data_IF_642332064213
#
_entry.id   IF_642332064213
#
_cell.length_a   1.000
_cell.length_b   1.000
_cell.length_c   1.000
_cell.angle_alpha   90.00
_cell.angle_beta   90.00
_cell.angle_gamma   90.00
#
_symmetry.space_group_name_H-M   'P 1'
#
loop_
_entity.id
_entity.type
_entity.pdbx_description
1 polymer ?
#
# COMPACT_ATOMS: atom_id res chain seq x y z
N UNK A 1 -63.93 37.02 4.71
CA UNK A 1 -63.30 35.76 4.97
C UNK A 1 -62.15 35.04 4.00
N UNK A 2 -62.99 35.35 2.49
CA UNK A 2 -62.05 34.69 1.23
C UNK A 2 -60.67 35.83 1.36
N UNK A 3 -60.19 36.71 1.20
CA UNK A 3 -58.97 37.78 1.48
C UNK A 3 -57.94 37.11 2.89
N UNK A 4 -58.54 36.74 3.77
CA UNK A 4 -57.81 36.07 4.76
C UNK A 4 -57.16 35.14 4.18
N UNK A 5 -58.11 34.16 4.06
CA UNK A 5 -57.45 32.60 3.55
C UNK A 5 -56.32 32.54 2.49
N UNK A 6 -56.65 33.78 1.63
CA UNK A 6 -55.03 34.03 0.81
C UNK A 6 -54.30 34.35 0.57
N UNK A 7 -54.07 35.06 1.98
CA UNK A 7 -53.08 36.20 2.75
C UNK A 7 -52.56 35.01 3.70
N UNK A 8 -52.82 34.03 4.12
CA UNK A 8 -52.33 32.79 4.92
C UNK A 8 -52.56 31.66 4.52
N UNK A 9 -52.20 31.46 3.14
CA UNK A 9 -52.10 30.71 2.28
C UNK A 9 -50.43 30.87 1.79
N UNK A 10 -50.32 32.42 1.05
CA UNK A 10 -49.38 33.44 0.80
C UNK A 10 -48.25 32.95 1.80
N UNK A 11 -48.30 33.74 2.87
CA UNK A 11 -47.34 33.28 4.02
C UNK A 11 -46.83 32.18 4.54
N UNK A 12 -48.04 31.18 4.27
CA UNK A 12 -47.20 29.62 4.27
C UNK A 12 -45.99 28.78 3.32
N UNK A 13 -46.80 29.46 1.89
CA UNK A 13 -45.16 29.23 0.68
C UNK A 13 -44.24 30.04 1.01
N UNK A 14 -44.01 30.90 1.11
CA UNK A 14 -43.02 31.69 1.58
C UNK A 14 -42.00 31.12 2.97
N UNK A 15 -42.53 30.66 3.96
CA UNK A 15 -41.56 29.82 4.97
C UNK A 15 -40.98 28.68 4.89
N UNK A 16 -40.93 28.24 3.13
CA UNK A 16 -40.76 27.22 2.61
C UNK A 16 -39.44 26.80 2.05
N UNK A 17 -38.88 28.77 1.56
CA UNK A 17 -38.29 28.67 1.00
C UNK A 17 -36.99 29.33 1.61
N UNK A 18 -36.92 28.61 2.93
CA UNK A 18 -36.10 29.73 3.97
C UNK A 18 -34.87 28.36 4.57
N UNK A 19 -34.82 27.22 3.84
CA UNK A 19 -33.99 26.53 4.42
C UNK A 19 -32.90 26.07 3.59
N UNK A 20 -32.05 26.88 3.28
CA UNK A 20 -30.55 26.39 2.34
C UNK A 20 -30.42 25.40 3.36
N UNK A 21 -29.56 24.32 2.67
CA UNK A 21 -29.30 22.71 2.71
C UNK A 21 -27.63 22.55 2.37
N UNK A 22 -27.25 23.93 2.03
CA UNK A 22 -26.13 24.02 2.26
C UNK A 22 -25.26 23.59 3.43
N UNK A 23 -25.41 22.21 3.93
CA UNK A 23 -24.47 22.34 4.74
C UNK A 23 -22.63 22.64 4.54
N UNK A 24 -22.21 23.46 5.27
CA UNK A 24 -20.69 23.36 4.81
C UNK A 24 -20.48 22.90 6.07
N UNK A 25 -19.99 21.47 5.69
CA UNK A 25 -19.51 20.68 7.11
C UNK A 25 -18.41 21.12 7.68
N UNK A 26 -18.49 21.79 8.55
CA UNK A 26 -17.38 22.13 9.94
C UNK A 26 -16.79 21.18 10.36
N UNK A 27 -15.59 20.35 9.89
CA UNK A 27 -14.64 19.28 10.61
C UNK A 27 -14.92 18.06 10.04
N UNK A 28 -15.57 18.04 8.55
CA UNK A 28 -15.68 16.90 7.89
C UNK A 28 -15.08 17.12 6.45
N UNK A 29 -13.97 16.49 6.18
CA UNK A 29 -13.42 16.55 5.22
C UNK A 29 -13.89 15.23 3.91
N UNK A 30 -14.19 16.43 3.57
CA UNK A 30 -15.31 16.05 1.82
C UNK A 30 -14.38 16.08 1.08
N UNK A 31 -14.43 14.97 -0.19
CA UNK A 31 -13.66 15.23 -1.77
C UNK A 31 -13.04 16.34 -1.84
N UNK A 32 -14.35 17.80 -1.84
CA UNK A 32 -13.68 18.84 -2.50
C UNK A 32 -12.89 19.38 -1.53
N UNK A 33 -12.65 19.45 -0.38
CA UNK A 33 -12.14 20.20 0.63
C UNK A 33 -10.78 19.50 0.96
N UNK A 34 -10.49 18.61 0.76
CA UNK A 34 -9.09 17.55 1.21
C UNK A 34 -8.14 18.15 0.15
N UNK A 35 -6.73 17.82 0.21
CA UNK A 35 -5.78 18.19 -0.72
C UNK A 35 -5.44 19.31 -1.29
N UNK A 36 -6.24 20.32 -0.58
CA UNK A 36 -6.03 21.62 -0.76
C UNK A 36 -4.39 22.77 -0.31
N UNK A 37 -4.26 21.65 0.54
CA UNK A 37 -2.44 22.24 1.64
C UNK A 37 -1.81 20.99 1.28
N UNK A 38 -0.19 20.89 1.31
CA UNK A 38 0.49 19.77 1.60
C UNK A 38 0.26 19.46 3.27
N UNK A 39 -0.70 19.92 3.95
CA UNK A 39 -0.75 19.14 4.86
C UNK A 39 -1.66 18.24 4.90
N UNK A 40 -2.49 18.42 4.10
CA UNK A 40 -3.82 17.57 3.97
C UNK A 40 -3.30 16.26 3.24
N UNK A 41 -2.20 16.54 2.10
CA UNK A 41 -1.88 15.42 1.06
C UNK A 41 -0.60 14.30 1.89
N UNK A 42 -0.08 15.35 2.91
CA UNK A 42 0.61 14.48 4.22
C UNK A 42 -0.21 13.59 4.92
N UNK A 43 -0.98 14.39 5.15
CA UNK A 43 -2.73 13.10 6.03
C UNK A 43 -2.93 12.22 5.18
N UNK A 44 -3.18 12.27 4.19
CA UNK A 44 -3.61 11.67 3.11
C UNK A 44 -2.27 10.14 3.02
N UNK A 45 -1.33 10.63 2.81
CA UNK A 45 -0.35 9.44 2.59
C UNK A 45 -0.04 9.12 4.15
N UNK A 46 -0.14 9.37 5.56
CA UNK A 46 -0.21 9.02 6.24
C UNK A 46 -1.06 8.22 6.87
N UNK A 47 -2.59 8.78 6.35
CA UNK A 47 -3.38 7.65 6.29
C UNK A 47 -3.07 6.20 5.68
N UNK A 48 -2.83 6.29 4.72
CA UNK A 48 -1.97 4.81 3.75
C UNK A 48 -1.10 4.47 4.20
N UNK A 49 0.31 5.01 4.97
CA UNK A 49 0.70 4.11 5.56
C UNK A 49 -0.16 3.69 7.37
N UNK A 50 -0.52 3.88 7.72
CA UNK A 50 -1.96 3.78 8.58
C UNK A 50 -1.83 1.70 8.33
N UNK A 51 -2.40 1.96 7.13
CA UNK A 51 -2.97 0.33 6.47
C UNK A 51 -1.92 -0.46 7.09
N UNK A 52 -0.78 -0.28 7.13
CA UNK A 52 0.77 -1.49 7.07
C UNK A 52 0.36 -1.36 9.36
N UNK A 53 0.05 -0.47 9.60
CA UNK A 53 -0.10 -0.76 11.24
C UNK A 53 -1.24 -1.70 11.51
N UNK A 54 -2.53 -1.87 10.73
CA UNK A 54 -3.65 -2.71 11.38
C UNK A 54 -2.58 -4.32 11.75
N UNK A 55 -3.44 -4.58 12.84
CA UNK A 55 -2.95 -5.54 13.65
C UNK A 55 -2.94 -7.05 12.94
N UNK A 56 -4.21 -6.93 12.08
CA UNK A 56 -4.82 -7.91 11.27
C UNK A 56 -3.65 -7.86 9.87
N UNK A 57 -3.29 -6.63 9.70
CA UNK A 57 -2.06 -6.76 8.31
C UNK A 57 -0.94 -7.36 8.49
N UNK A 58 -0.25 -6.49 9.92
CA UNK A 58 0.97 -6.70 10.15
C UNK A 58 1.22 -8.33 10.38
N UNK A 59 0.53 -8.74 11.74
CA UNK A 59 0.55 -10.06 11.71
C UNK A 59 0.44 -11.38 11.32
N UNK A 60 -0.32 -10.79 10.16
CA UNK A 60 -0.62 -11.55 8.91
C UNK A 60 0.66 -11.67 7.57
N UNK A 61 1.47 -10.80 7.61
CA UNK A 61 2.49 -10.46 7.10
C UNK A 61 3.44 -11.80 7.59
N UNK A 62 3.92 -11.40 8.55
CA UNK A 62 4.75 -12.36 9.63
C UNK A 62 4.60 -13.90 9.63
N UNK A 63 2.90 -14.12 9.92
CA UNK A 63 2.07 -15.74 9.62
C UNK A 63 2.53 -15.66 8.09
N UNK A 64 2.17 -15.20 7.25
CA UNK A 64 2.79 -15.74 5.93
C UNK A 64 4.20 -16.05 5.69
N UNK A 65 4.97 -15.43 6.10
CA UNK A 65 6.38 -15.38 5.79
C UNK A 65 7.23 -16.16 6.42
N UNK A 66 6.72 -16.20 8.00
CA UNK A 66 7.78 -17.40 8.83
C UNK A 66 6.79 -18.33 9.51
N UNK A 67 5.58 -18.35 9.93
CA UNK A 67 4.92 -19.33 10.44
C UNK A 67 4.06 -20.71 9.30
N UNK A 68 4.21 -19.99 7.97
CA UNK A 68 3.82 -21.12 6.91
C UNK A 68 5.53 -22.18 6.40
N UNK A 69 6.55 -21.58 7.65
CA UNK A 69 7.91 -21.96 6.95
C UNK A 69 8.45 -23.23 7.90
N UNK A 70 9.38 -23.88 7.52
CA UNK A 70 10.04 -24.87 8.58
C UNK A 70 10.75 -24.41 10.36
N UNK A 71 11.04 -23.42 9.98
CA UNK A 71 11.28 -22.56 11.25
C UNK A 71 10.44 -22.07 11.70
N UNK A 72 9.37 -21.95 11.98
CA UNK A 72 8.00 -21.37 13.29
C UNK A 72 7.33 -23.20 12.97
N UNK A 73 6.68 -22.24 14.20
CA UNK A 73 5.17 -23.71 14.80
C UNK A 73 4.12 -22.75 15.68
N UNK A 74 2.88 -23.02 15.63
CA UNK A 74 1.84 -22.88 16.40
C UNK A 74 2.05 -23.63 18.02
N UNK A 75 1.60 -22.53 18.77
CA UNK A 75 1.23 -23.44 19.64
C UNK A 75 0.03 -24.41 19.83
N UNK A 76 0.11 -25.27 20.89
CA UNK A 76 -1.38 -26.22 20.53
C UNK A 76 -2.56 -25.63 20.73
N UNK A 77 -2.51 -24.44 21.27
CA UNK A 77 -3.42 -23.80 22.06
C UNK A 77 -3.90 -22.25 20.66
N UNK A 78 -3.40 -22.42 19.54
CA UNK A 78 -3.52 -20.83 18.66
C UNK A 78 -4.61 -20.87 18.37
N UNK A 79 -5.29 -20.39 17.46
CA UNK A 79 -6.51 -20.19 16.40
C UNK A 79 -5.96 -21.21 15.27
N UNK A 80 -7.50 -21.57 15.47
CA UNK A 80 -7.51 -22.29 13.97
C UNK A 80 -7.39 -21.91 12.89
N UNK A 81 -7.65 -20.85 12.51
CA UNK A 81 -6.55 -19.58 11.28
C UNK A 81 -5.33 -19.83 11.36
N UNK A 82 -4.41 -19.85 12.38
CA UNK A 82 -3.26 -20.04 12.48
C UNK A 82 -2.09 -21.38 12.48
N UNK A 83 -3.37 -22.31 12.98
CA UNK A 83 -3.01 -23.65 12.85
C UNK A 83 -3.11 -24.13 11.18
N UNK A 84 -4.07 -23.93 10.34
CA UNK A 84 -4.49 -24.00 9.15
C UNK A 84 -3.02 -23.65 8.43
N UNK A 85 -2.99 -22.00 8.64
CA UNK A 85 -1.50 -21.67 7.79
C UNK A 85 -0.22 -22.33 8.22
N UNK A 86 -0.05 -22.73 9.50
CA UNK A 86 1.08 -23.55 9.66
C UNK A 86 1.18 -24.87 9.70
N UNK A 87 0.07 -25.46 9.56
CA UNK A 87 0.04 -26.76 8.91
C UNK A 87 -0.51 -27.27 7.19
N UNK A 88 -0.29 -25.98 6.69
CA UNK A 88 -0.73 -25.64 4.71
C UNK A 88 -2.26 -26.57 4.79
N UNK A 89 -3.27 -26.15 5.54
CA UNK A 89 -4.33 -27.05 5.25
C UNK A 89 -5.08 -26.02 3.71
N UNK A 90 -4.49 -25.83 2.95
CA UNK A 90 -5.30 -25.64 2.11
C UNK A 90 -6.67 -25.05 1.50
N UNK A 91 -7.59 -26.35 2.43
CA UNK A 91 -8.95 -26.53 2.18
C UNK A 91 -9.43 -25.51 2.84
N UNK A 92 -8.93 -25.36 3.80
CA UNK A 92 -9.79 -24.18 4.78
C UNK A 92 -9.16 -22.67 4.34
N UNK A 93 -8.19 -22.47 3.35
CA UNK A 93 -7.47 -21.26 3.11
C UNK A 93 -9.24 -20.02 2.75
N UNK A 94 -10.34 -20.88 2.16
CA UNK A 94 -11.11 -19.90 1.96
C UNK A 94 -11.83 -19.39 3.13
N UNK A 95 -11.63 -19.71 3.95
CA UNK A 95 -12.33 -19.31 5.34
C UNK A 95 -11.43 -18.95 6.36
N UNK A 96 -10.43 -18.70 6.28
CA UNK A 96 -9.65 -18.51 6.66
C UNK A 96 -9.20 -16.89 7.21
N UNK A 97 -9.62 -16.43 8.10
CA UNK A 97 -9.98 -14.88 8.71
C UNK A 97 -8.55 -14.09 8.33
N UNK A 98 -7.63 -14.50 9.15
CA UNK A 98 -6.03 -14.02 8.53
C UNK A 98 -6.01 -13.46 7.48
N UNK A 99 -6.20 -14.57 6.10
CA UNK A 99 -5.98 -14.54 5.05
C UNK A 99 -7.03 -12.98 4.37
N UNK A 100 -8.42 -13.81 4.70
CA UNK A 100 -9.52 -12.38 4.60
C UNK A 100 -9.19 -11.07 5.03
N UNK A 101 -8.77 -11.18 6.40
CA UNK A 101 -8.15 -9.64 6.62
C UNK A 101 -7.18 -8.93 5.57
N UNK A 102 -5.79 -9.96 5.82
CA UNK A 102 -4.53 -9.58 5.11
C UNK A 102 -5.25 -8.45 3.33
N UNK A 103 -5.68 -9.78 3.12
CA UNK A 103 -6.68 -9.11 1.49
C UNK A 103 -7.21 -8.26 1.43
N UNK A 104 -8.32 -7.56 2.46
CA UNK A 104 -9.02 -6.71 2.72
C UNK A 104 -8.31 -5.47 3.28
N UNK A 105 -7.27 -5.70 3.78
CA UNK A 105 -6.27 -4.31 4.64
C UNK A 105 -5.44 -3.92 3.64
N UNK A 106 -4.73 -4.85 2.53
CA UNK A 106 -3.70 -4.65 1.68
C UNK A 106 -4.75 -3.86 0.58
N UNK A 107 -5.98 -4.20 -0.07
CA UNK A 107 -6.68 -3.23 -0.87
C UNK A 107 -7.24 -1.93 -0.33
N UNK A 108 -7.12 -1.65 0.97
CA UNK A 108 -7.52 -0.28 1.52
C UNK A 108 -6.60 0.42 1.44
N UNK A 109 -5.02 -0.33 1.68
CA UNK A 109 -3.99 0.35 1.54
C UNK A 109 -4.37 1.07 0.23
N UNK A 110 -3.74 -0.21 -1.00
CA UNK A 110 -3.96 0.19 -2.36
C UNK A 110 -4.88 1.73 -2.87
N UNK A 111 -6.22 1.41 -2.55
CA UNK A 111 -7.25 2.58 -2.64
C UNK A 111 -6.63 4.41 -1.99
N UNK A 112 -5.90 4.18 -1.04
CA UNK A 112 -5.56 5.34 -0.14
C UNK A 112 -4.53 5.68 -0.99
N UNK A 113 -3.45 4.95 -1.46
CA UNK A 113 -2.64 4.97 -2.29
C UNK A 113 -3.00 5.64 -3.69
N UNK A 114 -4.12 5.13 -4.28
CA UNK A 114 -4.60 5.78 -5.50
C UNK A 114 -5.35 7.11 -5.44
N UNK A 115 -5.59 7.31 -3.90
CA UNK A 115 -6.26 8.82 -3.68
C UNK A 115 -5.18 9.71 -4.15
N UNK A 116 -3.91 9.17 -3.28
CA UNK A 116 -2.99 10.36 -3.16
C UNK A 116 -2.44 10.15 -4.84
N UNK A 117 -2.15 9.33 -5.22
CA UNK A 117 -1.53 9.61 -7.04
C UNK A 117 -2.80 10.33 -7.88
N UNK A 118 -3.80 10.19 -7.55
CA UNK A 118 -4.94 11.09 -8.24
C UNK A 118 -5.22 12.71 -7.80
N UNK A 119 -4.90 12.86 -6.59
CA UNK A 119 -5.37 14.62 -6.20
C UNK A 119 -4.03 15.42 -6.32
N UNK A 120 -2.94 14.90 -5.90
CA UNK A 120 -1.57 15.35 -5.40
C UNK A 120 -1.03 15.82 -7.15
N UNK A 121 -1.12 15.92 -7.71
CA UNK A 121 -0.88 16.10 -9.33
C UNK A 121 -1.21 17.19 -9.43
N UNK A 122 -2.56 17.46 -9.44
CA UNK A 122 -3.40 18.89 -9.59
C UNK A 122 -3.53 19.67 -8.50
N UNK A 123 -2.48 19.42 -7.23
CA UNK A 123 -2.60 20.03 -6.26
C UNK A 123 -1.70 21.67 -6.55
N UNK A 124 -2.30 22.62 -5.72
CA UNK A 124 -1.75 23.60 -5.78
C UNK A 124 0.23 24.33 -4.46
N UNK A 125 0.43 23.30 -4.03
CA UNK A 125 2.21 23.07 -4.02
C UNK A 125 2.96 22.77 -4.33
N UNK A 126 4.39 22.80 -3.80
CA UNK A 126 5.92 22.88 -4.78
C UNK A 126 5.75 21.65 -5.30
N UNK A 127 6.96 21.30 -6.62
CA UNK A 127 6.62 20.46 -7.06
C UNK A 127 7.75 19.28 -6.11
N UNK A 128 8.55 19.81 -5.44
CA UNK A 128 9.09 18.66 -4.55
C UNK A 128 8.58 17.90 -3.46
N UNK A 129 6.96 18.72 -3.13
CA UNK A 129 6.15 18.10 -1.69
C UNK A 129 5.45 17.09 -2.87
N UNK A 130 5.08 17.46 -4.01
CA UNK A 130 4.11 16.91 -4.97
C UNK A 130 5.05 15.34 -5.00
N UNK A 131 6.28 15.72 -5.28
CA UNK A 131 7.13 14.04 -5.66
C UNK A 131 7.53 13.40 -4.05
N UNK A 132 7.56 14.09 -3.45
CA UNK A 132 7.22 13.22 -1.96
C UNK A 132 6.40 12.48 -1.87
N UNK A 133 5.02 13.43 -1.63
CA UNK A 133 3.89 12.31 -1.61
C UNK A 133 3.77 11.51 -2.50
N UNK A 134 3.68 11.30 -3.97
CA UNK A 134 3.56 11.22 -4.98
C UNK A 134 4.67 8.88 -5.14
N UNK A 135 5.96 9.70 -4.45
CA UNK A 135 7.02 8.53 -4.42
C UNK A 135 6.23 7.80 -3.39
N UNK A 136 6.11 8.22 -2.28
CA UNK A 136 5.59 7.36 -1.08
C UNK A 136 3.96 6.52 -1.14
N UNK A 137 3.21 7.26 -2.21
CA UNK A 137 1.91 6.56 -2.42
C UNK A 137 1.90 5.42 -3.65
N UNK A 138 3.23 5.43 -4.44
CA UNK A 138 3.53 4.58 -5.59
C UNK A 138 4.23 3.30 -4.82
N UNK A 139 4.90 3.43 -3.93
CA UNK A 139 6.13 2.77 -2.63
C UNK A 139 4.95 1.93 -1.96
N UNK A 140 3.76 2.64 -1.70
CA UNK A 140 3.08 1.84 -0.66
C UNK A 140 2.00 0.99 -1.67
N UNK A 141 1.51 1.49 -2.92
CA UNK A 141 1.08 0.33 -4.41
C UNK A 141 1.47 -0.42 -4.55
N UNK A 142 3.08 -0.63 -4.67
CA UNK A 142 3.92 -1.79 -4.57
C UNK A 142 4.09 -2.69 -3.77
N UNK A 143 4.13 -2.35 -2.87
CA UNK A 143 4.30 -3.09 -1.83
C UNK A 143 3.23 -3.72 -1.28
N UNK A 144 2.01 -3.32 -1.36
CA UNK A 144 0.56 -4.14 -1.32
C UNK A 144 0.63 -5.00 -2.00
N UNK A 145 0.59 -4.53 -3.75
CA UNK A 145 0.18 -5.35 -4.37
C UNK A 145 1.71 -6.64 -4.80
N UNK A 146 2.93 -6.51 -4.47
CA UNK A 146 3.79 -7.24 -4.51
C UNK A 146 3.49 -8.14 -3.51
N UNK A 147 2.89 -7.98 -2.11
CA UNK A 147 2.29 -8.78 -1.08
C UNK A 147 0.89 -9.92 -1.44
N UNK A 148 0.11 -9.22 -2.19
CA UNK A 148 -0.76 -9.93 -2.52
C UNK A 148 -0.46 -10.83 -4.01
N UNK A 149 0.03 -10.34 -4.56
CA UNK A 149 0.47 -10.61 -5.59
C UNK A 149 1.49 -12.66 -5.12
N UNK A 150 2.35 -12.35 -4.44
CA UNK A 150 2.87 -13.40 -3.82
C UNK A 150 2.05 -14.65 -3.37
N UNK A 151 1.14 -14.01 -2.20
CA UNK A 151 -0.01 -14.84 -1.53
C UNK A 151 -0.92 -15.18 -2.28
N UNK A 152 -1.60 -14.62 -3.31
CA UNK A 152 -3.11 -15.17 -4.00
C UNK A 152 -3.13 -15.16 -5.28
N UNK A 153 -1.71 -15.04 -5.83
CA UNK A 153 -1.03 -14.94 -7.59
C UNK A 153 -1.82 -13.72 -8.10
N UNK A 154 -2.78 -14.34 -9.02
CA UNK A 154 -3.93 -13.14 -9.90
C UNK A 154 -4.55 -12.38 -8.97
N UNK A 155 -4.70 -11.24 -8.81
CA UNK A 155 -5.71 -10.53 -7.82
C UNK A 155 -6.37 -9.12 -8.91
N UNK A 156 -7.26 -8.79 -8.21
CA UNK A 156 -7.92 -7.55 -9.04
C UNK A 156 -6.50 -6.46 -8.95
N UNK A 157 -6.81 -5.81 -10.13
CA UNK A 157 -5.89 -4.97 -9.95
C UNK A 157 -6.63 -2.64 -10.58
N UNK A 158 -6.40 -2.39 -9.71
CA UNK A 158 -7.24 -1.25 -8.93
C UNK A 158 -6.22 -0.16 -9.22
N UNK A 159 -5.71 0.61 -10.35
CA UNK A 159 -5.01 1.39 -10.77
C UNK A 159 -5.80 3.29 -10.65
N UNK A 160 -6.85 2.99 -10.34
CA UNK A 160 -7.70 4.28 -9.60
C UNK A 160 -8.39 3.95 -8.44
N UNK A 161 -8.99 5.36 -7.56
CA UNK A 161 -9.61 5.30 -6.88
C UNK A 161 -10.92 4.55 -6.70
N UNK A 162 -11.08 3.94 -6.35
CA UNK A 162 -12.57 2.47 -5.80
C UNK A 162 -13.77 3.67 -5.12
N UNK A 163 -14.31 4.78 -5.32
CA UNK A 163 -15.21 6.37 -5.01
C UNK A 163 -16.69 4.75 -4.97
N UNK A 164 -16.98 4.09 -5.59
CA UNK A 164 -18.08 3.72 -5.53
C UNK A 164 -18.50 2.41 -5.91
N UNK A 165 -19.49 1.53 -4.76
CA UNK A 165 -19.38 0.07 -4.96
C UNK A 165 -19.36 -0.38 -6.25
N UNK A 166 -20.22 -0.04 -7.36
CA UNK A 166 -20.05 -0.38 -8.45
C UNK A 166 -18.80 -0.64 -9.06
N UNK A 167 -18.16 0.58 -8.63
CA UNK A 167 -16.17 0.80 -9.26
C UNK A 167 -15.43 -0.81 -8.54
N UNK A 168 -16.14 -1.38 -7.92
CA UNK A 168 -15.35 -2.55 -6.60
C UNK A 168 -15.28 -3.72 -7.97
N UNK A 169 -14.53 -3.65 -9.16
CA UNK A 169 -14.36 -5.23 -9.66
C UNK A 169 -13.23 -6.03 -9.53
N UNK A 170 -14.05 -7.54 -9.51
CA UNK A 170 -13.69 -8.88 -8.76
C UNK A 170 -12.63 -9.58 -9.84
N UNK A 171 -12.97 -9.04 -11.13
CA UNK A 171 -11.99 -9.57 -12.02
C UNK A 171 -10.66 -9.36 -12.11
N UNK A 172 -10.04 -10.89 -11.86
CA UNK A 172 -8.76 -10.60 -11.82
C UNK A 172 -7.82 -10.05 -12.69
N UNK A 173 -6.65 -9.82 -12.32
CA UNK A 173 -5.64 -9.17 -13.60
C UNK A 173 -5.66 -10.38 -14.65
N UNK A 174 -5.76 -9.77 -15.84
CA UNK A 174 -5.72 -10.94 -17.07
C UNK A 174 -4.54 -11.87 -16.93
N UNK A 175 -3.04 -11.57 -16.24
CA UNK A 175 -1.98 -12.46 -16.30
C UNK A 175 -0.60 -11.68 -15.47
N UNK A 176 0.26 -12.39 -15.32
CA UNK A 176 1.39 -12.15 -14.54
C UNK A 176 2.09 -10.99 -15.03
N UNK A 177 2.35 -10.97 -16.22
CA UNK A 177 2.76 -9.52 -16.70
C UNK A 177 1.75 -7.77 -16.49
N UNK A 178 0.79 -8.33 -16.14
CA UNK A 178 -0.02 -6.92 -16.26
C UNK A 178 0.10 -6.47 -14.12
N UNK A 179 0.31 -7.47 -13.40
CA UNK A 179 0.48 -7.25 -12.01
C UNK A 179 1.98 -6.93 -11.93
N UNK A 180 2.90 -7.25 -12.20
CA UNK A 180 4.32 -6.97 -12.39
C UNK A 180 4.76 -5.96 -13.28
N UNK A 181 3.78 -5.45 -14.41
CA UNK A 181 3.99 -4.11 -15.01
C UNK A 181 3.66 -3.02 -14.10
N UNK A 182 2.48 -3.07 -13.34
CA UNK A 182 2.35 -2.38 -12.21
C UNK A 182 3.23 -1.92 -11.28
N UNK A 183 3.18 -3.25 -10.34
CA UNK A 183 4.04 -3.02 -9.12
C UNK A 183 5.50 -2.66 -9.82
N UNK A 184 6.43 -2.98 -10.75
CA UNK A 184 7.63 -2.98 -10.99
C UNK A 184 7.66 -1.11 -11.73
N UNK A 185 6.66 -0.59 -12.28
CA UNK A 185 6.82 0.67 -12.88
C UNK A 185 6.11 1.40 -11.63
N UNK A 186 5.70 1.59 -10.54
CA UNK A 186 5.48 1.97 -9.54
C UNK A 186 6.68 1.51 -8.20
N UNK A 187 7.56 0.44 -7.87
CA UNK A 187 8.82 0.96 -7.74
C UNK A 187 9.65 1.77 -8.21
N UNK A 188 9.83 1.83 -9.23
CA UNK A 188 10.65 2.71 -10.55
C UNK A 188 10.28 4.09 -9.87
N UNK A 189 9.06 4.65 -10.53
CA UNK A 189 8.39 5.76 -10.14
C UNK A 189 8.43 6.42 -8.42
N UNK A 190 8.44 5.35 -7.75
CA UNK A 190 8.70 5.69 -6.39
C UNK A 190 10.62 6.01 -5.90
N UNK A 191 11.29 5.04 -6.47
CA UNK A 191 12.80 5.57 -6.54
C UNK A 191 13.21 6.86 -7.22
N UNK A 192 11.97 6.95 -8.31
CA UNK A 192 12.77 8.24 -9.30
C UNK A 192 12.29 9.52 -8.50
N UNK A 193 11.45 9.74 -7.53
CA UNK A 193 10.69 10.94 -7.00
C UNK A 193 10.99 10.87 -5.36
N UNK A 194 11.52 9.85 -4.87
CA UNK A 194 11.72 9.29 -3.30
C UNK A 194 13.67 10.11 -3.14
N UNK A 195 13.62 11.37 -2.30
CA UNK A 195 14.58 11.79 -1.87
C UNK A 195 15.27 10.24 -1.29
N UNK A 196 16.81 10.34 -0.97
CA UNK A 196 17.26 9.84 0.27
C UNK A 196 17.56 10.60 1.28
N UNK A 197 16.75 9.79 2.24
CA UNK A 197 17.34 10.68 3.57
C UNK A 197 18.23 10.64 4.44
N UNK A 198 19.24 11.84 5.13
CA UNK A 198 20.67 11.79 5.60
C UNK A 198 20.48 10.55 6.84
N UNK A 199 19.10 10.88 7.67
CA UNK A 199 18.77 9.80 8.37
C UNK A 199 17.50 9.20 7.93
N UNK A 200 17.66 7.43 8.44
CA UNK A 200 16.19 6.98 7.97
C UNK A 200 15.05 7.47 8.93
N UNK A 201 14.11 7.36 8.17
CA UNK A 201 13.06 7.93 9.08
C UNK A 201 12.16 6.47 9.36
N UNK A 202 11.81 6.52 10.88
CA UNK A 202 10.74 5.45 11.10
C UNK A 202 9.74 5.51 10.50
N UNK A 203 9.03 4.57 9.66
CA UNK A 203 7.64 4.57 9.40
C UNK A 203 7.58 5.37 7.86
N UNK A 204 8.68 5.67 6.89
CA UNK A 204 8.61 6.52 5.89
C UNK A 204 9.02 5.68 5.02
N UNK A 205 8.89 5.61 3.86
CA UNK A 205 9.85 5.20 2.61
C UNK A 205 10.49 6.14 2.05
N UNK A 206 12.13 6.28 1.87
CA UNK A 206 12.86 6.83 0.68
C UNK A 206 12.94 6.28 -0.55
N UNK A 207 14.34 6.86 -1.37
CA UNK A 207 14.32 6.56 -2.66
C UNK A 207 15.14 4.85 -2.08
N UNK A 208 15.97 4.83 -1.46
CA UNK A 208 16.63 3.45 -0.82
C UNK A 208 15.72 2.34 -0.42
N UNK A 209 14.80 2.62 0.08
CA UNK A 209 13.34 1.79 0.21
C UNK A 209 12.79 1.18 -1.57
N UNK A 210 12.46 2.28 -2.03
CA UNK A 210 11.62 1.95 -3.21
C UNK A 210 12.74 1.00 -4.11
N UNK A 211 14.42 1.55 -3.88
CA UNK A 211 14.98 0.54 -4.97
C UNK A 211 15.33 -0.94 -4.28
N UNK A 212 15.28 -0.82 -2.95
CA UNK A 212 15.39 -2.35 -2.15
C UNK A 212 14.12 -3.05 -2.41
N UNK A 213 13.19 -2.57 -2.85
CA UNK A 213 11.74 -3.38 -2.94
C UNK A 213 11.71 -3.85 -4.51
N UNK A 214 12.04 -2.81 -5.05
CA UNK A 214 12.37 -2.93 -6.82
C UNK A 214 12.84 -4.40 -6.57
N UNK A 215 14.54 -4.24 -6.37
CA UNK A 215 15.81 -5.50 -6.40
C UNK A 215 15.12 -6.55 -6.10
N UNK A 216 14.26 -6.71 -5.30
CA UNK A 216 13.27 -7.87 -4.60
C UNK A 216 11.85 -8.67 -5.45
N UNK A 217 11.18 -7.27 -6.07
CA UNK A 217 10.46 -8.18 -7.07
C UNK A 217 10.64 -8.19 -7.95
N UNK A 218 11.79 -7.74 -9.01
CA UNK A 218 12.37 -8.00 -9.84
C UNK A 218 13.41 -9.61 -9.70
N UNK A 219 13.94 -9.69 -8.66
CA UNK A 219 14.55 -10.92 -8.12
C UNK A 219 13.55 -11.90 -8.41
N UNK A 220 12.16 -11.63 -7.71
CA UNK A 220 11.50 -12.90 -7.14
C UNK A 220 10.85 -13.42 -8.69
N UNK A 221 10.28 -12.16 -8.96
CA UNK A 221 9.79 -12.70 -10.54
C UNK A 221 10.39 -13.17 -11.62
N UNK A 222 11.93 -13.01 -11.57
CA UNK A 222 13.27 -13.60 -12.39
C UNK A 222 13.37 -14.86 -12.01
N UNK A 223 13.32 -15.38 -10.61
CA UNK A 223 13.54 -16.59 -10.44
C UNK A 223 12.33 -17.52 -10.66
N UNK A 224 10.85 -16.78 -10.31
CA UNK A 224 9.76 -17.62 -10.39
C UNK A 224 9.41 -17.94 -12.06
N UNK A 225 10.12 -17.01 -13.02
CA UNK A 225 10.08 -17.36 -14.22
C UNK A 225 11.11 -18.29 -14.88
N UNK A 226 12.56 -18.27 -14.16
CA UNK A 226 13.19 -19.51 -14.50
C UNK A 226 12.74 -20.73 -14.45
N UNK A 227 12.69 -20.72 -12.97
CA UNK A 227 11.83 -21.81 -12.27
C UNK A 227 10.67 -22.63 -12.87
N UNK A 228 10.19 -22.25 -13.80
CA UNK A 228 8.96 -22.22 -14.59
C UNK A 228 7.87 -22.74 -13.76
N UNK A 229 7.49 -22.13 -12.17
CA UNK A 229 6.48 -21.76 -11.63
C UNK A 229 5.05 -21.38 -12.09
N UNK A 230 4.16 -22.07 -12.31
CA UNK A 230 3.39 -22.17 -13.10
C UNK A 230 1.88 -21.17 -13.58
N UNK A 231 2.11 -19.99 -12.31
CA UNK A 231 1.71 -18.69 -12.73
C UNK A 231 2.62 -18.14 -13.75
N UNK A 232 3.99 -17.91 -13.75
CA UNK A 232 5.24 -17.24 -14.30
C UNK A 232 5.81 -17.93 -15.48
N UNK A 233 5.54 -18.76 -15.63
CA UNK A 233 6.19 -19.62 -16.86
C UNK A 233 5.57 -18.71 -18.30
N UNK A 234 4.30 -18.62 -18.29
CA UNK A 234 3.90 -17.89 -19.60
C UNK A 234 4.30 -16.53 -19.43
N UNK A 235 4.80 -15.68 -19.03
CA UNK A 235 5.13 -14.62 -19.23
C UNK A 235 6.44 -14.15 -20.09
N UNK A 236 5.82 -12.70 -20.64
CA UNK A 236 6.49 -12.45 -21.82
C UNK A 236 7.88 -11.83 -21.50
N UNK A 237 8.72 -11.56 -20.01
CA UNK A 237 9.62 -10.82 -19.48
C UNK A 237 10.77 -12.29 -19.32
N UNK A 238 11.72 -11.51 -20.25
CA UNK A 238 13.07 -12.36 -19.97
C UNK A 238 13.95 -12.60 -18.40
N UNK A 239 14.02 -13.88 -18.01
CA UNK A 239 14.56 -13.91 -16.24
C UNK A 239 15.89 -13.21 -16.15
N UNK A 240 16.72 -13.56 -17.67
CA UNK A 240 18.00 -12.56 -17.06
C UNK A 240 18.35 -11.22 -17.48
N UNK A 241 16.90 -10.60 -18.19
CA UNK A 241 16.99 -9.27 -17.94
C UNK A 241 16.00 -9.10 -16.93
N UNK A 242 15.20 -9.13 -16.16
CA UNK A 242 14.93 -8.92 -15.19
C UNK A 242 16.48 -9.51 -13.49
N UNK A 243 16.77 -10.32 -13.41
CA UNK A 243 17.87 -10.62 -12.93
C UNK A 243 19.30 -9.30 -12.79
N UNK A 244 18.85 -8.68 -14.27
CA UNK A 244 20.17 -7.90 -14.77
C UNK A 244 19.37 -6.74 -13.95
N UNK A 245 17.93 -6.60 -13.86
CA UNK A 245 17.38 -5.10 -13.29
C UNK A 245 17.43 -5.42 -11.74
N UNK A 246 17.25 -6.67 -11.26
CA UNK A 246 17.64 -7.20 -9.67
C UNK A 246 18.37 -6.82 -9.02
N UNK A 247 20.40 -6.62 -9.89
CA UNK A 247 20.81 -6.29 -9.56
C UNK A 247 21.67 -4.87 -9.77
N UNK A 248 20.95 -4.02 -10.35
CA UNK A 248 21.14 -3.12 -10.40
C UNK A 248 20.64 -2.08 -9.96
N UNK A 249 19.26 -2.36 -9.32
CA UNK A 249 18.53 -1.91 -7.90
C UNK A 249 19.39 -2.04 -6.54
N UNK A 250 19.66 -3.55 -6.62
CA UNK A 250 20.58 -3.98 -5.26
C UNK A 250 22.13 -2.83 -5.24
N UNK A 251 22.66 -3.00 -6.39
CA UNK A 251 23.68 -1.87 -6.55
C UNK A 251 23.39 -0.40 -6.11
N UNK A 252 22.63 0.12 -6.52
CA UNK A 252 21.76 1.58 -6.36
C UNK A 252 21.92 1.53 -4.69
N UNK A 253 21.39 0.60 -3.84
CA UNK A 253 21.05 0.26 -2.60
C UNK A 253 22.53 0.07 -2.03
N UNK A 254 23.44 -0.57 -2.41
CA UNK A 254 24.43 -0.72 -1.80
C UNK A 254 25.46 0.66 -1.98
N UNK A 255 25.10 1.51 -3.08
CA UNK A 255 26.13 3.08 -2.94
C UNK A 255 25.60 3.52 -2.03
N UNK A 256 24.02 3.51 -1.33
CA UNK A 256 24.20 4.67 -0.43
C UNK A 256 24.21 4.63 0.94
N UNK A 257 25.91 3.69 1.22
CA UNK A 257 26.42 3.19 2.11
C UNK A 257 26.79 4.12 3.57
N UNK A 258 26.70 5.62 2.75
CA UNK A 258 26.56 6.62 4.08
C UNK A 258 25.52 6.65 4.66
N UNK A 259 24.45 6.40 4.29
CA UNK A 259 23.01 6.05 5.34
C UNK A 259 22.80 4.90 5.83
N UNK A 260 23.10 4.14 4.71
CA UNK A 260 22.52 2.28 4.90
C UNK A 260 23.80 1.56 5.01
N UNK A 261 23.85 0.49 5.96
CA UNK A 261 25.28 -0.26 6.05
C UNK A 261 24.85 -1.79 6.73
N UNK A 262 26.45 -2.39 7.14
CA UNK A 262 25.42 -3.15 8.32
C UNK A 262 26.17 -2.76 9.56
N UNK A 263 25.20 -3.19 10.33
CA UNK A 263 25.27 -3.18 12.10
C UNK A 263 26.87 -3.98 12.28
N UNK A 264 27.58 -3.44 13.61
CA UNK A 264 28.76 -4.09 14.30
C UNK A 264 28.40 -5.78 14.97
N UNK A 265 27.18 -5.61 15.20
CA UNK A 265 26.66 -6.95 15.25
C UNK A 265 25.04 -7.24 14.82
N UNK A 266 25.07 -8.46 14.81
CA UNK A 266 23.37 -8.85 14.74
C UNK A 266 22.68 -8.61 15.81
N UNK A 267 23.05 -8.47 16.64
CA UNK A 267 22.19 -8.18 17.81
C UNK A 267 21.33 -6.94 17.99
N UNK A 268 22.31 -5.72 17.05
CA UNK A 268 21.69 -4.28 17.28
C UNK A 268 20.95 -4.19 16.49
N UNK A 269 20.22 -5.30 15.03
CA UNK A 269 19.42 -5.20 14.57
C UNK A 269 18.06 -5.47 15.11
N UNK A 270 18.26 -6.23 16.26
CA UNK A 270 16.99 -6.61 16.91
C UNK A 270 16.84 -5.60 18.12
N UNK A 271 17.63 -4.72 18.68
CA UNK A 271 17.88 -3.91 19.66
C UNK A 271 16.74 -3.02 19.25
N UNK A 272 15.91 -2.68 20.22
CA UNK A 272 14.71 -1.30 20.18
C UNK A 272 14.90 -0.06 20.39
N UNK A 273 16.47 0.25 21.11
CA UNK A 273 16.75 1.25 21.11
C UNK A 273 17.67 1.83 19.74
N UNK A 274 18.02 0.84 18.87
CA UNK A 274 19.13 1.33 17.54
C UNK A 274 17.83 0.79 16.63
N UNK A 275 16.39 1.03 16.79
CA UNK A 275 15.26 0.97 15.49
C UNK A 275 15.61 2.09 14.54
N UNK A 276 16.71 2.53 14.58
CA UNK A 276 17.10 3.94 13.01
C UNK A 276 18.57 3.26 12.78
N UNK A 277 19.11 2.13 13.05
CA UNK A 277 20.12 1.67 12.64
C UNK A 277 20.88 1.66 11.26
N UNK A 278 21.67 1.52 10.84
CA UNK A 278 21.69 1.74 9.32
C UNK A 278 21.59 0.06 8.22
N UNK A 279 21.52 -0.66 8.99
CA UNK A 279 20.49 -1.61 8.65
C UNK A 279 19.33 -2.11 8.19
N UNK A 280 18.09 -0.88 8.79
CA UNK A 280 17.18 -0.50 8.49
C UNK A 280 16.46 0.12 7.43
N UNK A 281 16.70 -0.16 6.41
CA UNK A 281 15.95 0.70 5.47
C UNK A 281 14.70 1.30 5.06
N UNK A 282 13.51 0.47 5.37
CA UNK A 282 11.92 0.54 5.80
C UNK A 282 11.98 -0.53 7.47
N UNK A 283 11.44 0.74 8.25
CA UNK A 283 10.47 0.11 9.54
C UNK A 283 9.60 0.65 9.73
N UNK A 284 8.43 -0.09 9.95
CA UNK A 284 7.16 0.64 10.89
C UNK A 284 6.84 0.44 12.26
N UNK A 285 7.07 1.92 12.72
CA UNK A 285 6.96 1.89 14.57
C UNK A 285 5.49 1.33 14.16
N UNK A 286 5.47 0.24 15.39
CA UNK A 286 3.81 -0.06 15.91
C UNK A 286 3.76 0.77 17.32
#
# INVERSE_FOLDING_TARGET
>A
MKNRIVISLLAGTLALGACNLDETPYGFYSEDNFFKTAADAEAAVMYAYGTLNYLEYSRTIFFLGDMASETMTTKSDASADNQDLNNWKVGNFKTNGSLENFFKYAFIGVNRANAVIKKVPDAGFSQEQKDLFLGEAYFLRAWNYFNLVRNFGLVPLHKSVVETVDQTSTALAPDMDAMYDLILSDCRRAAELLPVYETPKIGRADRVAAQALAAKAYLYVASAKEHGVKLYRDMHRDATVMYDSAAYFAGEVIENQSVYGFESSLLDIYDVEKARGKEHIFIMAM
#
